data_IF_239844138745
#
_entry.id   IF_239844138745
#
_cell.length_a   1.000
_cell.length_b   1.000
_cell.length_c   1.000
_cell.angle_alpha   90.00
_cell.angle_beta   90.00
_cell.angle_gamma   90.00
#
_symmetry.space_group_name_H-M   'P 1'
#
loop_
_entity.id
_entity.type
_entity.pdbx_description
1 polymer ?
#
# COMPACT_ATOMS: atom_id res chain seq x y z
N UNK A 1 -5.40 8.49 18.38
CA UNK A 1 -5.91 8.38 16.75
C UNK A 1 -4.91 8.80 15.72
N UNK A 2 -3.81 8.56 15.97
CA UNK A 2 -2.54 8.68 15.06
C UNK A 2 -3.02 7.46 13.63
N UNK A 3 -3.72 6.61 13.87
CA UNK A 3 -4.22 5.57 13.01
C UNK A 3 -5.18 6.25 11.68
N UNK A 4 -5.76 7.21 11.68
CA UNK A 4 -6.99 7.45 10.96
C UNK A 4 -5.98 8.89 10.38
N UNK A 5 -5.40 9.24 10.58
CA UNK A 5 -3.81 10.34 10.05
C UNK A 5 -3.39 9.87 8.58
N UNK A 6 -2.54 8.58 9.68
CA UNK A 6 -1.86 7.99 8.62
C UNK A 6 -2.79 7.33 7.04
N UNK A 7 -3.75 6.56 8.17
CA UNK A 7 -4.41 5.68 6.80
C UNK A 7 -4.77 7.15 5.38
N UNK A 8 -5.57 8.26 5.83
CA UNK A 8 -5.43 9.47 5.58
C UNK A 8 -4.77 10.08 4.39
N UNK A 9 -3.29 9.95 4.81
CA UNK A 9 -1.81 10.46 4.33
C UNK A 9 -1.87 9.25 2.94
N UNK A 10 -2.06 8.03 3.53
CA UNK A 10 -1.72 6.56 2.65
C UNK A 10 -2.69 6.71 1.38
N UNK A 11 -3.78 7.09 1.71
CA UNK A 11 -5.08 7.08 0.61
C UNK A 11 -4.84 8.07 0.10
N UNK A 12 -3.85 9.73 0.33
CA UNK A 12 -4.04 10.79 -0.78
C UNK A 12 -2.75 10.07 -1.30
N UNK A 13 -1.28 9.81 -1.23
CA UNK A 13 -0.48 9.08 -1.19
C UNK A 13 -0.82 8.56 -2.70
N UNK A 14 -1.62 7.82 -2.72
CA UNK A 14 -2.35 6.77 -3.57
C UNK A 14 -2.46 7.24 -4.83
N UNK A 15 -3.73 7.78 -4.36
CA UNK A 15 -4.73 9.19 -5.23
C UNK A 15 -4.02 9.82 -6.29
N UNK A 16 -2.65 10.86 -5.66
CA UNK A 16 -1.95 11.40 -6.19
C UNK A 16 -0.83 10.79 -6.72
N UNK A 17 -0.43 9.66 -6.56
CA UNK A 17 0.30 8.62 -7.58
C UNK A 17 -0.64 8.32 -8.71
N UNK A 18 -1.59 7.78 -8.64
CA UNK A 18 -2.54 8.02 -9.78
C UNK A 18 -3.03 8.53 -10.50
N UNK A 19 -3.25 9.95 -9.94
CA UNK A 19 -3.26 10.74 -10.43
C UNK A 19 -2.34 11.19 -11.76
N UNK A 20 -1.36 11.10 -11.41
CA UNK A 20 0.25 11.39 -12.32
C UNK A 20 0.39 10.13 -13.39
N UNK A 21 0.18 9.45 -13.01
CA UNK A 21 0.03 8.35 -14.11
C UNK A 21 -0.84 8.39 -15.42
N UNK A 22 -1.91 8.52 -15.15
CA UNK A 22 -3.13 8.99 -15.71
C UNK A 22 -3.00 10.39 -16.66
N UNK A 23 -2.72 11.04 -15.79
CA UNK A 23 -2.05 12.62 -16.53
C UNK A 23 -1.09 11.97 -17.49
N UNK A 24 -0.04 11.62 -17.18
CA UNK A 24 1.39 11.64 -17.61
C UNK A 24 0.83 10.29 -19.44
N UNK A 25 -0.43 9.21 -18.94
CA UNK A 25 -0.58 8.64 -20.26
C UNK A 25 -1.35 9.30 -21.09
N UNK A 26 -2.27 10.43 -20.33
CA UNK A 26 -3.13 10.78 -21.11
C UNK A 26 -2.29 12.05 -22.06
N UNK A 27 -1.41 12.60 -21.46
CA UNK A 27 -0.78 13.59 -21.97
C UNK A 27 0.71 13.29 -22.97
N UNK A 28 0.94 12.01 -23.00
CA UNK A 28 1.81 11.45 -23.96
C UNK A 28 2.10 11.73 -25.93
N UNK A 29 1.26 12.86 -26.05
CA UNK A 29 0.89 13.22 -27.63
C UNK A 29 1.85 14.65 -27.27
N UNK A 30 1.74 15.28 -26.04
CA UNK A 30 2.20 16.46 -26.23
C UNK A 30 3.80 16.16 -25.72
N UNK A 31 4.42 16.98 -26.82
CA UNK A 31 5.78 16.79 -26.87
C UNK A 31 6.52 18.24 -26.28
N UNK A 32 5.94 19.49 -26.34
CA UNK A 32 6.27 20.40 -25.62
C UNK A 32 5.84 21.00 -24.02
N UNK A 33 6.60 21.49 -23.74
CA UNK A 33 6.31 22.35 -22.50
C UNK A 33 6.69 21.93 -21.02
N UNK A 34 6.53 22.62 -20.16
CA UNK A 34 6.74 21.97 -18.57
C UNK A 34 6.43 20.43 -18.14
N UNK A 35 4.73 20.41 -19.17
CA UNK A 35 3.99 19.29 -18.35
C UNK A 35 3.67 18.69 -19.60
N UNK A 36 4.85 18.18 -20.25
CA UNK A 36 5.06 17.29 -21.63
C UNK A 36 4.66 16.08 -20.75
N UNK A 37 3.57 14.84 -21.32
CA UNK A 37 3.10 13.59 -20.51
C UNK A 37 4.92 12.99 -20.41
N UNK A 38 5.60 12.87 -21.00
CA UNK A 38 7.33 12.47 -20.81
C UNK A 38 7.67 12.59 -19.67
N UNK A 39 7.85 13.74 -19.12
CA UNK A 39 8.11 14.46 -17.76
C UNK A 39 7.42 14.23 -17.08
N UNK A 40 6.48 13.64 -16.86
CA UNK A 40 5.46 13.81 -15.75
C UNK A 40 5.41 12.09 -15.23
N UNK A 41 5.34 11.50 -16.83
CA UNK A 41 5.90 9.50 -16.69
C UNK A 41 6.99 9.43 -16.04
N UNK A 42 8.21 10.10 -16.06
CA UNK A 42 9.22 10.33 -15.32
C UNK A 42 9.32 10.50 -13.81
N UNK A 43 8.45 11.52 -13.51
CA UNK A 43 8.31 12.02 -12.27
C UNK A 43 7.47 10.46 -11.39
N UNK A 44 6.24 10.02 -12.02
CA UNK A 44 5.70 8.85 -11.63
C UNK A 44 6.66 7.74 -11.60
N UNK A 45 7.86 7.75 -12.45
CA UNK A 45 8.42 6.73 -12.26
C UNK A 45 9.31 6.62 -11.16
N UNK A 46 9.94 7.96 -10.85
CA UNK A 46 10.64 7.82 -9.54
C UNK A 46 9.78 8.03 -8.10
N UNK A 47 8.45 8.26 -8.43
CA UNK A 47 7.47 7.85 -7.23
C UNK A 47 7.13 6.52 -7.17
N UNK A 48 7.34 5.79 -7.82
CA UNK A 48 6.96 4.11 -8.23
C UNK A 48 8.80 3.32 -7.44
N UNK A 49 9.34 4.36 -8.21
CA UNK A 49 10.86 3.73 -7.36
C UNK A 49 10.98 3.64 -6.05
N UNK A 50 10.59 5.27 -5.43
CA UNK A 50 10.40 4.85 -3.96
C UNK A 50 9.42 4.77 -3.05
N UNK A 51 8.47 4.18 -3.67
CA UNK A 51 7.30 3.70 -3.18
C UNK A 51 7.62 2.22 -3.11
N UNK A 52 8.64 1.15 -4.32
CA UNK A 52 8.48 0.18 -4.26
C UNK A 52 9.99 -0.25 -3.03
N UNK A 53 10.88 0.92 -2.42
CA UNK A 53 12.08 0.67 -1.55
C UNK A 53 11.85 0.79 -0.66
N UNK A 54 10.32 1.29 -0.45
CA UNK A 54 9.62 1.50 1.00
C UNK A 54 8.88 0.19 1.26
N UNK A 55 8.28 -0.12 0.30
CA UNK A 55 7.53 -2.29 0.40
C UNK A 55 8.66 -2.98 0.48
N UNK A 56 10.03 -2.90 -0.05
CA UNK A 56 10.93 -4.21 0.30
C UNK A 56 11.18 -3.63 1.81
N UNK A 57 11.99 -2.55 2.08
CA UNK A 57 11.78 -2.16 4.05
C UNK A 57 10.83 -3.02 4.31
N UNK A 58 9.35 -2.46 4.32
CA UNK A 58 8.38 -3.49 4.70
C UNK A 58 8.28 -4.87 4.84
N UNK A 59 8.47 -5.26 3.42
CA UNK A 59 8.48 -6.46 3.57
C UNK A 59 9.89 -7.27 3.98
N UNK A 60 10.86 -6.81 4.77
CA UNK A 60 12.03 -6.95 5.28
C UNK A 60 11.75 -7.76 6.53
N UNK A 61 10.85 -5.81 6.64
CA UNK A 61 10.45 -5.88 8.32
C UNK A 61 9.44 -6.94 9.12
N UNK A 62 8.57 -7.07 7.93
CA UNK A 62 7.52 -7.74 8.55
C UNK A 62 7.88 -9.66 8.51
N UNK A 63 8.92 -9.45 7.65
CA UNK A 63 9.45 -11.29 7.00
C UNK A 63 10.35 -11.23 8.41
N UNK A 64 11.54 -10.47 9.33
CA UNK A 64 11.40 -10.18 10.65
C UNK A 64 11.02 -10.54 11.82
N UNK A 65 9.88 -9.76 11.43
CA UNK A 65 8.52 -9.78 12.66
C UNK A 65 8.13 -11.84 12.70
N UNK A 66 7.77 -11.75 11.23
CA UNK A 66 6.85 -13.17 11.34
C UNK A 66 7.84 -14.70 12.43
N UNK A 67 9.37 -14.12 11.66
CA UNK A 67 10.38 -15.24 12.42
C UNK A 67 10.67 -14.82 13.61
N UNK A 68 10.46 -13.27 14.43
CA UNK A 68 10.58 -13.97 15.80
C UNK A 68 9.16 -14.03 16.45
N UNK A 69 8.53 -13.89 16.19
CA UNK A 69 6.69 -14.45 16.22
C UNK A 69 6.64 -16.04 16.46
N UNK A 70 7.64 -16.50 15.23
CA UNK A 70 7.33 -18.29 15.16
C UNK A 70 8.56 -18.43 15.76
N UNK A 71 9.41 -17.79 16.24
CA UNK A 71 10.47 -18.48 17.20
C UNK A 71 10.45 -18.51 18.77
N UNK A 72 9.59 -17.44 19.25
CA UNK A 72 8.73 -17.16 20.45
C UNK A 72 7.98 -18.38 20.39
N UNK A 73 6.82 -18.40 19.69
CA UNK A 73 5.40 -19.59 19.83
C UNK A 73 6.36 -20.64 19.97
N UNK A 74 7.60 -20.95 19.27
CA UNK A 74 8.58 -22.61 19.31
C UNK A 74 8.71 -23.23 21.22
N UNK A 75 9.28 -21.58 21.12
CA UNK A 75 10.11 -21.63 22.47
C UNK A 75 9.68 -20.01 23.17
N UNK A 76 8.84 -20.39 24.08
CA UNK A 76 8.84 -19.04 24.86
C UNK A 76 9.80 -19.00 25.90
N UNK A 77 10.67 -19.89 26.28
CA UNK A 77 11.71 -19.41 27.04
C UNK A 77 13.22 -18.22 26.26
N UNK A 78 12.27 -17.66 25.48
CA UNK A 78 13.64 -16.59 24.86
C UNK A 78 13.33 -15.67 25.17
N UNK A 79 14.57 -14.74 25.74
CA UNK A 79 14.79 -13.19 26.13
C UNK A 79 14.08 -12.68 25.02
N UNK A 80 14.01 -11.21 25.48
CA UNK A 80 13.63 -10.23 25.40
C UNK A 80 14.59 -9.94 24.20
N UNK A 81 13.57 -9.42 22.58
CA UNK A 81 14.03 -9.16 21.41
C UNK A 81 13.98 -7.32 21.22
N UNK A 82 14.41 -6.50 20.65
CA UNK A 82 14.16 -5.34 20.90
C UNK A 82 13.14 -4.71 19.99
N UNK A 83 11.90 -5.79 19.60
CA UNK A 83 10.45 -5.18 18.71
C UNK A 83 9.93 -5.85 20.28
N UNK A 84 9.97 -6.82 21.07
CA UNK A 84 9.32 -7.17 22.11
C UNK A 84 9.40 -5.85 23.25
N UNK A 85 10.86 -5.39 23.37
CA UNK A 85 10.83 -4.69 24.88
C UNK A 85 10.27 -3.16 24.57
N UNK A 86 9.86 -2.97 23.07
CA UNK A 86 9.22 -1.79 22.65
C UNK A 86 7.48 -2.33 23.30
N UNK A 87 7.18 -3.29 22.69
CA UNK A 87 5.55 -4.03 22.84
C UNK A 87 5.34 -4.21 24.39
N UNK A 88 6.24 -4.43 25.31
CA UNK A 88 6.10 -4.42 26.78
C UNK A 88 6.23 -3.52 27.33
N UNK A 89 7.22 -2.44 26.89
CA UNK A 89 6.70 -1.11 27.31
C UNK A 89 5.48 -0.20 26.95
N UNK A 90 4.75 -1.00 25.87
CA UNK A 90 3.75 -0.15 25.80
C UNK A 90 2.07 -0.47 25.93
N UNK A 91 2.13 -2.00 26.06
CA UNK A 91 1.23 -2.93 26.50
C UNK A 91 1.12 -2.61 28.01
N UNK A 92 2.04 -2.97 28.89
CA UNK A 92 1.86 -2.14 30.37
C UNK A 92 1.43 -0.71 30.60
N UNK A 93 2.77 0.27 29.91
CA UNK A 93 2.03 1.52 29.82
C UNK A 93 0.07 1.97 29.43
N UNK A 94 -0.62 1.11 28.52
CA UNK A 94 -1.95 1.27 28.59
C UNK A 94 -2.31 0.50 28.82
N UNK A 95 -2.07 -1.02 29.72
CA UNK A 95 -2.88 -1.61 30.75
C UNK A 95 -2.91 -0.72 31.80
N UNK A 96 -1.84 -0.50 32.48
CA UNK A 96 -2.09 0.64 34.08
C UNK A 96 -2.67 1.89 33.48
N UNK A 97 -2.45 2.62 32.36
CA UNK A 97 -3.75 3.38 32.18
C UNK A 97 -5.04 3.30 32.08
N UNK A 98 -5.26 2.38 31.39
CA UNK A 98 -6.86 1.72 31.24
C UNK A 98 -7.41 1.39 32.72
N UNK A 99 -7.08 0.36 33.90
CA UNK A 99 -6.80 0.30 35.11
C UNK A 99 -6.99 1.31 35.56
N UNK A 100 -6.09 2.55 35.77
CA UNK A 100 -5.99 3.58 36.86
C UNK A 100 -7.45 4.63 36.10
N UNK A 101 -7.72 4.65 34.81
CA UNK A 101 -7.97 6.01 34.20
C UNK A 101 -9.84 5.69 34.71
N UNK A 102 -10.69 6.73 35.15
CA UNK A 102 -11.71 6.49 35.64
C UNK A 102 -12.99 6.44 34.56
N UNK A 103 -13.14 6.55 33.75
CA UNK A 103 -14.48 6.20 32.35
C UNK A 103 -14.14 6.89 31.02
N UNK A 104 -12.96 6.92 30.31
CA UNK A 104 -13.22 7.51 29.41
C UNK A 104 -11.88 7.30 28.09
N UNK A 105 -11.57 6.38 28.56
CA UNK A 105 -10.16 6.16 27.03
C UNK A 105 -10.81 4.87 26.11
N UNK A 106 -11.34 5.35 24.71
CA UNK A 106 -11.38 4.19 23.99
C UNK A 106 -10.29 3.33 23.40
N UNK A 107 -9.16 4.19 23.59
CA UNK A 107 -7.82 3.03 23.42
C UNK A 107 -7.84 1.61 24.45
N UNK A 108 -8.50 1.95 25.72
CA UNK A 108 -8.84 1.32 26.44
C UNK A 108 -9.28 -0.19 26.44
N UNK A 109 -10.91 -0.06 25.24
CA UNK A 109 -11.74 -0.79 24.95
C UNK A 109 -11.17 -1.70 24.77
N UNK A 110 -10.41 -1.89 23.36
CA UNK A 110 -9.56 -3.24 22.69
C UNK A 110 -9.00 -4.05 23.39
N UNK A 111 -7.91 -3.33 24.19
CA UNK A 111 -7.26 -3.70 25.17
C UNK A 111 -7.92 -4.75 26.39
N UNK A 112 -8.68 -3.92 27.24
CA UNK A 112 -9.42 -4.92 28.12
C UNK A 112 -10.29 -5.86 27.36
N UNK A 113 -10.85 -5.46 26.31
CA UNK A 113 -11.58 -7.20 25.99
C UNK A 113 -10.46 -7.92 25.19
N UNK A 114 -9.19 -7.63 24.59
CA UNK A 114 -8.53 -8.83 24.50
C UNK A 114 -8.17 -8.70 25.80
N UNK A 115 -7.57 -8.68 26.87
CA UNK A 115 -6.82 -9.15 28.62
C UNK A 115 -8.03 -10.04 28.95
N UNK A 116 -9.42 -9.51 28.69
CA UNK A 116 -10.62 -9.88 29.39
C UNK A 116 -10.95 -11.50 28.52
N UNK A 117 -10.80 -11.57 27.65
CA UNK A 117 -10.60 -12.81 26.62
C UNK A 117 -9.41 -13.46 26.73
N UNK A 118 -8.08 -13.47 26.85
CA UNK A 118 -7.39 -14.04 26.49
C UNK A 118 -6.42 -14.32 27.31
N UNK A 119 -5.93 -13.27 28.04
CA UNK A 119 -4.76 -13.55 29.30
C UNK A 119 -5.80 -14.27 30.61
N UNK A 120 -4.87 -14.40 31.53
CA UNK A 120 -5.05 -15.19 32.78
C UNK A 120 -6.19 -14.31 33.42
N UNK A 121 -7.14 -14.56 34.63
CA UNK A 121 -7.63 -14.46 35.53
C UNK A 121 -7.38 -13.21 36.41
N UNK A 122 -6.51 -13.52 36.80
CA UNK A 122 -5.56 -12.33 37.63
C UNK A 122 -5.81 -10.92 36.95
N UNK A 123 -5.54 -10.93 35.45
CA UNK A 123 -5.36 -9.77 34.58
C UNK A 123 -6.57 -9.06 34.54
N UNK A 124 -7.89 -9.73 34.53
CA UNK A 124 -9.38 -9.47 34.20
C UNK A 124 -9.82 -8.51 35.03
N UNK A 125 -10.40 -7.14 34.06
CA UNK A 125 -11.05 -5.70 35.15
C UNK A 125 -11.83 -6.44 36.66
N UNK A 126 -12.41 -7.31 36.28
CA UNK A 126 -13.33 -8.22 37.23
C UNK A 126 -12.39 -8.63 38.55
N UNK A 127 -11.61 -9.10 38.17
CA UNK A 127 -10.96 -9.45 39.23
C UNK A 127 -9.68 -8.63 40.16
N UNK A 128 -9.16 -7.84 39.28
CA UNK A 128 -8.66 -6.62 39.98
C UNK A 128 -9.28 -4.88 39.29
N UNK A 129 -10.86 -5.07 40.21
CA UNK A 129 -11.17 -4.10 39.76
C UNK A 129 -10.57 -2.77 41.42
N UNK A 130 -10.21 -2.00 40.87
CA UNK A 130 -9.45 -1.25 42.03
C UNK A 130 -10.97 -0.48 42.77
N UNK A 131 -10.58 -0.45 43.87
CA UNK A 131 -11.90 0.74 44.64
C UNK A 131 -11.28 1.88 44.27
N UNK A 132 -12.62 3.26 44.61
CA UNK A 132 -12.25 4.40 44.20
C UNK A 132 -10.50 4.63 44.73
N UNK A 133 -10.67 4.97 45.92
CA UNK A 133 -9.29 5.19 46.43
C UNK A 133 -8.03 4.75 46.01
N UNK A 134 -7.77 3.55 46.01
CA UNK A 134 -7.06 2.74 45.24
C UNK A 134 -6.82 2.96 43.35
N UNK A 135 -7.61 3.17 42.93
CA UNK A 135 -8.34 3.70 41.19
C UNK A 135 -7.30 5.22 41.29
N UNK A 136 -7.43 5.86 42.29
CA UNK A 136 -7.13 7.81 41.98
C UNK A 136 -5.93 7.25 42.20
N UNK A 137 -5.33 6.77 42.98
CA UNK A 137 -3.69 6.37 43.65
C UNK A 137 -2.79 5.28 42.35
N UNK A 138 -3.79 4.47 41.69
CA UNK A 138 -3.27 3.59 40.28
C UNK A 138 -2.29 2.72 41.28
N UNK A 139 -2.91 2.44 42.79
CA UNK A 139 -2.32 1.03 43.90
C UNK A 139 -2.90 -0.48 43.60
N UNK A 140 -1.96 -1.02 42.78
CA UNK A 140 -1.93 -2.09 42.84
C UNK A 140 -1.12 -3.55 43.41
N UNK A 141 -0.79 -2.59 44.94
CA UNK A 141 -0.33 -3.40 45.75
C UNK A 141 -0.77 -4.89 46.09
N UNK A 142 -0.19 -5.88 46.02
CA UNK A 142 -0.72 -7.40 46.57
C UNK A 142 0.10 -7.29 47.76
N UNK A 143 -0.75 -7.83 49.30
CA UNK A 143 -0.05 -8.16 50.44
C UNK A 143 0.94 -9.29 50.57
N UNK A 144 1.37 -10.04 49.28
CA UNK A 144 2.34 -11.07 49.31
C UNK A 144 3.24 -11.05 49.45
N UNK A 145 4.03 -9.37 49.43
CA UNK A 145 5.35 -9.14 49.25
C UNK A 145 6.14 -9.61 50.98
N UNK A 146 5.81 -10.60 51.82
CA UNK A 146 6.59 -11.03 52.92
C UNK A 146 7.28 -12.39 52.43
N UNK A 147 8.13 -12.12 51.93
CA UNK A 147 9.83 -12.39 51.41
C UNK A 147 9.43 -13.95 50.10
N UNK A 148 8.57 -14.00 49.83
CA UNK A 148 8.71 -15.12 48.56
C UNK A 148 7.62 -14.61 47.18
N UNK A 149 8.24 -14.23 45.83
CA UNK A 149 7.83 -13.73 45.00
C UNK A 149 7.78 -14.31 43.84
N UNK A 150 8.04 -15.57 44.16
CA UNK A 150 7.47 -16.48 43.32
C UNK A 150 6.46 -17.10 43.31
N UNK A 151 5.62 -16.93 44.34
CA UNK A 151 4.25 -16.61 44.38
C UNK A 151 3.14 -15.94 43.85
N UNK A 152 4.08 -14.95 43.78
CA UNK A 152 2.51 -14.00 42.90
C UNK A 152 1.86 -14.57 42.49
N UNK A 153 2.24 -14.87 41.07
CA UNK A 153 1.14 -15.47 40.31
C UNK A 153 0.09 -16.63 40.94
N UNK A 154 0.86 -17.76 42.00
CA UNK A 154 0.22 -18.30 42.96
C UNK A 154 -0.87 -18.16 43.71
N UNK A 155 -0.49 -16.78 44.39
CA UNK A 155 -1.37 -16.51 45.15
C UNK A 155 -2.74 -15.25 44.25
N UNK A 156 -2.95 -14.89 43.02
CA UNK A 156 -3.88 -14.43 42.38
C UNK A 156 -3.65 -13.06 42.61
N UNK A 157 -2.84 -12.55 42.76
CA UNK A 157 -2.36 -10.80 42.71
C UNK A 157 -2.35 -10.19 41.25
N UNK A 158 -3.02 -9.50 41.14
CA UNK A 158 -3.03 -8.01 40.24
C UNK A 158 -1.69 -7.70 39.96
N UNK A 159 -1.50 -7.66 38.76
CA UNK A 159 -0.44 -6.55 38.13
C UNK A 159 -0.07 -5.46 38.87
N UNK A 160 1.22 -5.22 39.35
CA UNK A 160 1.80 -4.21 40.09
C UNK A 160 2.90 -2.65 39.53
N UNK A 161 2.39 -1.58 39.05
CA UNK A 161 3.28 -1.05 38.47
C UNK A 161 4.40 -1.10 39.34
N UNK A 162 4.49 -0.50 40.44
CA UNK A 162 5.42 -0.73 41.27
C UNK A 162 6.75 -1.26 41.34
N UNK A 163 6.32 -2.72 41.36
CA UNK A 163 6.82 -4.15 41.45
C UNK A 163 7.06 -4.41 39.88
N UNK A 164 6.64 -3.70 38.47
CA UNK A 164 6.62 -4.03 37.50
C UNK A 164 8.28 -3.16 36.96
N UNK A 165 7.80 -2.04 37.76
CA UNK A 165 9.56 -0.69 37.79
C UNK A 165 10.61 -1.42 38.52
N UNK A 166 10.55 -1.82 39.66
CA UNK A 166 11.37 -2.61 40.14
C UNK A 166 12.00 -3.87 39.70
N UNK A 167 11.65 -3.97 38.62
CA UNK A 167 12.30 -5.19 37.76
C UNK A 167 12.09 -6.56 37.96
N UNK A 168 10.63 -6.74 38.81
CA UNK A 168 9.84 -7.72 38.93
C UNK A 168 9.04 -8.36 37.62
N UNK A 169 9.57 -8.74 36.45
CA UNK A 169 8.56 -9.48 35.36
C UNK A 169 7.77 -9.80 35.76
N UNK A 170 7.56 -11.13 36.62
CA UNK A 170 6.13 -11.76 36.80
C UNK A 170 5.16 -10.75 37.56
N UNK A 171 5.12 -9.49 38.04
CA UNK A 171 4.31 -8.70 37.94
C UNK A 171 3.72 -7.32 36.80
N UNK A 172 4.31 -7.77 35.49
CA UNK A 172 4.24 -6.69 34.74
C UNK A 172 3.01 -7.82 33.50
N UNK A 173 2.23 -6.76 33.74
CA UNK A 173 0.92 -7.15 32.39
C UNK A 173 1.48 -8.22 31.07
N UNK A 174 2.63 -7.41 30.75
CA UNK A 174 2.71 -7.72 29.21
C UNK A 174 3.79 -9.28 29.69
N UNK A 175 4.60 -9.71 30.58
CA UNK A 175 4.99 -10.85 30.62
C UNK A 175 3.73 -11.67 30.91
N UNK A 176 2.72 -11.57 31.82
CA UNK A 176 1.98 -12.41 32.43
C UNK A 176 1.16 -12.67 31.34
N UNK A 177 0.83 -12.35 30.32
CA UNK A 177 -0.27 -12.50 28.74
C UNK A 177 0.77 -12.82 27.49
N UNK A 178 2.29 -12.63 27.39
CA UNK A 178 3.10 -12.52 26.75
C UNK A 178 2.56 -13.73 25.26
N UNK A 179 2.08 -14.79 26.15
CA UNK A 179 2.36 -15.80 24.80
C UNK A 179 1.07 -15.62 24.23
N UNK A 180 0.21 -14.98 24.35
CA UNK A 180 -1.01 -14.78 23.83
C UNK A 180 -1.44 -13.60 23.38
N UNK A 181 -0.54 -12.68 23.58
CA UNK A 181 -0.18 -11.46 22.59
C UNK A 181 0.56 -11.98 21.53
N UNK A 182 1.26 -12.92 21.72
CA UNK A 182 2.06 -13.40 20.43
C UNK A 182 1.50 -14.39 19.42
N UNK A 183 0.54 -14.92 20.16
CA UNK A 183 -0.69 -16.12 19.35
C UNK A 183 -1.87 -14.77 18.64
N UNK A 184 -1.97 -13.82 19.11
CA UNK A 184 -2.83 -12.89 18.44
C UNK A 184 -1.85 -12.05 17.00
N UNK A 185 -0.58 -11.81 18.03
CA UNK A 185 -0.07 -11.17 16.94
C UNK A 185 0.54 -12.05 15.27
N UNK A 186 0.45 -13.22 15.74
CA UNK A 186 0.29 -14.40 14.50
C UNK A 186 -0.34 -14.79 13.77
N UNK A 187 -1.74 -14.17 13.82
CA UNK A 187 -3.03 -14.06 13.44
C UNK A 187 -2.83 -13.09 12.15
N UNK A 188 -2.20 -11.51 12.90
CA UNK A 188 -1.79 -10.72 11.86
C UNK A 188 -0.70 -10.34 10.85
N UNK A 189 0.50 -11.12 11.46
CA UNK A 189 1.60 -10.92 10.97
C UNK A 189 1.79 -11.61 9.45
N UNK A 190 1.13 -13.07 9.75
CA UNK A 190 1.29 -13.63 8.42
C UNK A 190 0.62 -12.72 7.56
N UNK A 191 -0.70 -12.29 7.44
CA UNK A 191 -1.34 -11.98 6.20
C UNK A 191 -0.58 -10.52 5.91
N UNK A 192 -0.34 -10.28 6.68
CA UNK A 192 0.27 -8.62 6.49
C UNK A 192 1.56 -8.77 5.72
N UNK A 193 2.72 -10.11 6.02
CA UNK A 193 3.47 -10.32 5.27
C UNK A 193 3.26 -10.93 3.85
N UNK A 194 2.12 -11.58 3.54
CA UNK A 194 1.55 -11.74 2.30
C UNK A 194 1.06 -10.37 1.25
N UNK A 195 0.67 -9.29 2.07
CA UNK A 195 -0.14 -8.09 1.36
C UNK A 195 0.87 -7.36 1.45
N UNK A 196 2.24 -7.58 1.86
CA UNK A 196 3.74 -6.44 1.75
C UNK A 196 4.35 -7.60 0.25
N UNK A 197 4.18 -8.84 0.05
CA UNK A 197 4.97 -9.50 -0.89
C UNK A 197 3.97 -8.97 -2.14
N UNK A 198 2.95 -8.76 -2.52
CA UNK A 198 1.78 -8.71 -3.00
C UNK A 198 2.38 -6.81 -3.78
N UNK A 199 1.99 -6.26 -2.64
CA UNK A 199 2.76 -4.66 -2.79
C UNK A 199 3.95 -4.57 -3.69
N UNK A 200 5.26 -5.44 -3.19
CA UNK A 200 6.62 -5.55 -4.30
C UNK A 200 6.10 -5.91 -5.51
N UNK A 201 5.31 -7.02 -5.77
CA UNK A 201 5.33 -7.34 -6.73
C UNK A 201 4.20 -6.94 -8.10
N UNK A 202 3.02 -6.18 -6.99
CA UNK A 202 2.65 -4.88 -8.35
C UNK A 202 3.36 -3.59 -8.26
N UNK A 203 4.25 -3.51 -7.15
CA UNK A 203 4.74 -1.71 -7.96
C UNK A 203 5.81 -2.47 -8.87
N UNK A 204 6.56 -3.43 -8.96
CA UNK A 204 7.59 -4.01 -9.99
C UNK A 204 6.60 -3.79 -11.24
N UNK A 205 5.94 -4.54 -11.24
CA UNK A 205 4.99 -4.40 -12.37
C UNK A 205 4.55 -3.24 -13.13
N UNK A 206 3.81 -2.58 -12.07
CA UNK A 206 3.47 -1.01 -12.31
C UNK A 206 4.88 -0.11 -13.47
N UNK A 207 6.02 -0.83 -12.42
CA UNK A 207 7.73 -0.06 -13.03
C UNK A 207 7.79 -0.36 -14.42
N UNK A 208 7.30 -1.39 -14.77
CA UNK A 208 8.04 -2.39 -16.21
C UNK A 208 6.65 -1.86 -17.22
N UNK A 209 5.73 -1.77 -16.86
CA UNK A 209 4.42 -1.10 -17.96
C UNK A 209 4.58 0.20 -17.87
N UNK A 210 5.06 1.01 -16.99
CA UNK A 210 5.57 2.65 -17.30
C UNK A 210 6.33 2.80 -18.20
N UNK A 211 8.15 1.76 -18.03
CA UNK A 211 8.93 1.76 -18.85
C UNK A 211 8.57 1.54 -19.89
N UNK A 212 8.02 0.43 -20.53
CA UNK A 212 7.18 0.35 -21.72
C UNK A 212 6.35 0.86 -22.26
N UNK A 213 5.70 1.81 -21.78
CA UNK A 213 4.78 2.81 -22.00
C UNK A 213 5.52 3.96 -22.59
N UNK A 214 6.76 4.47 -21.75
CA UNK A 214 7.76 5.56 -21.92
C UNK A 214 8.49 5.17 -23.57
N UNK A 215 9.04 3.96 -23.29
CA UNK A 215 10.01 3.32 -24.62
C UNK A 215 8.93 3.20 -25.91
N UNK A 216 7.61 2.60 -25.62
CA UNK A 216 6.95 2.06 -27.04
C UNK A 216 5.31 3.28 -27.05
N UNK A 217 6.05 4.28 -27.69
CA UNK A 217 5.21 5.40 -27.82
C UNK A 217 4.80 4.90 -29.05
N UNK A 218 3.56 4.45 -29.60
CA UNK A 218 3.06 4.44 -31.16
C UNK A 218 3.94 5.42 -32.04
N UNK A 219 3.40 6.29 -31.47
CA UNK A 219 3.59 7.87 -32.62
C UNK A 219 5.26 8.44 -33.01
N UNK A 220 6.22 7.57 -31.89
CA UNK A 220 7.50 7.79 -32.00
C UNK A 220 7.86 7.21 -32.82
N UNK A 221 7.15 5.76 -33.45
CA UNK A 221 7.82 4.54 -34.07
C UNK A 221 8.16 4.37 -35.39
N UNK A 222 8.09 5.44 -36.46
CA UNK A 222 8.24 5.20 -37.98
C UNK A 222 9.11 6.41 -38.39
N UNK A 223 8.86 7.39 -38.51
CA UNK A 223 9.89 8.58 -39.49
C UNK A 223 10.84 8.90 -38.59
N UNK A 224 10.82 8.84 -36.83
CA UNK A 224 11.72 9.58 -35.84
C UNK A 224 12.56 8.49 -35.82
N UNK A 225 12.38 7.08 -36.00
CA UNK A 225 13.33 5.89 -36.05
C UNK A 225 13.81 5.57 -37.07
N UNK A 226 13.80 5.53 -37.85
CA UNK A 226 13.87 5.69 -39.75
C UNK A 226 14.82 6.98 -39.60
N UNK A 227 14.58 8.10 -38.91
CA UNK A 227 15.78 9.30 -39.06
C UNK A 227 16.70 9.00 -38.19
N UNK A 228 16.42 8.13 -36.82
CA UNK A 228 17.71 7.65 -35.86
C UNK A 228 18.94 7.13 -36.44
N UNK A 229 17.93 5.88 -37.13
CA UNK A 229 19.23 4.67 -37.86
C UNK A 229 19.32 5.40 -39.22
N UNK A 230 19.64 6.89 -39.54
CA UNK A 230 20.57 7.17 -40.85
C UNK A 230 19.94 6.79 -42.10
N UNK A 231 18.45 6.16 -42.21
CA UNK A 231 18.34 5.63 -43.30
C UNK A 231 17.61 6.68 -43.73
N UNK A 232 17.03 7.87 -43.39
CA UNK A 232 16.58 8.48 -43.98
C UNK A 232 17.54 10.34 -43.63
N UNK A 233 17.31 10.64 -44.89
CA UNK A 233 18.03 12.22 -44.57
C UNK A 233 17.19 13.19 -44.15
N UNK A 234 17.43 14.44 -43.79
CA UNK A 234 16.55 15.40 -43.44
C UNK A 234 15.91 15.81 -44.71
N UNK A 235 16.72 16.04 -45.43
CA UNK A 235 16.20 15.90 -46.81
C UNK A 235 14.62 14.95 -47.61
N UNK A 236 14.75 13.84 -46.92
CA UNK A 236 13.75 12.80 -47.51
C UNK A 236 12.73 12.97 -46.43
N UNK A 237 12.77 13.28 -45.22
CA UNK A 237 11.40 13.93 -44.23
C UNK A 237 11.03 14.85 -44.78
N UNK A 238 11.65 16.22 -45.28
CA UNK A 238 10.65 17.36 -46.19
C UNK A 238 10.13 17.04 -46.91
N UNK A 239 10.68 15.91 -48.45
CA UNK A 239 10.13 15.50 -49.07
C UNK A 239 9.20 15.05 -49.05
N UNK A 240 8.95 14.18 -47.93
CA UNK A 240 7.55 12.97 -47.17
C UNK A 240 6.70 13.83 -46.89
N UNK A 241 6.75 15.00 -46.42
CA UNK A 241 5.70 16.27 -45.35
C UNK A 241 5.53 17.26 -46.63
N UNK A 242 6.07 17.25 -47.87
CA UNK A 242 5.33 18.23 -48.93
C UNK A 242 4.80 17.02 -49.67
N UNK A 243 4.97 15.84 -50.31
CA UNK A 243 3.97 15.14 -50.64
C UNK A 243 3.06 14.87 -49.90
N UNK A 244 2.80 14.94 -48.55
CA UNK A 244 1.63 14.68 -47.67
C UNK A 244 0.87 15.77 -47.84
N UNK A 245 1.34 17.29 -47.77
CA UNK A 245 0.50 18.08 -47.84
C UNK A 245 -0.20 18.67 -49.16
N UNK A 246 0.86 18.25 -50.41
CA UNK A 246 0.20 18.06 -51.66
C UNK A 246 -0.54 17.26 -51.99
N UNK A 247 -0.85 16.07 -51.49
CA UNK A 247 -2.06 15.09 -51.24
C UNK A 247 -3.64 15.14 -50.63
N UNK A 248 -3.33 15.92 -49.51
CA UNK A 248 -4.01 17.11 -48.80
C UNK A 248 -5.00 17.84 -49.32
N UNK A 249 -4.10 18.89 -50.28
CA UNK A 249 -4.82 19.61 -50.94
C UNK A 249 -5.27 18.92 -52.29
N UNK A 250 -5.00 18.29 -52.95
CA UNK A 250 -5.67 17.63 -54.13
C UNK A 250 -6.89 16.66 -53.59
N UNK A 251 -7.02 15.96 -52.68
CA UNK A 251 -7.99 15.55 -52.10
C UNK A 251 -8.94 16.57 -51.58
N UNK A 252 -8.67 17.89 -51.18
CA UNK A 252 -9.76 18.61 -51.22
C UNK A 252 -10.22 19.64 -52.24
N UNK A 253 -9.42 19.49 -53.56
CA UNK A 253 -10.30 19.92 -54.96
C UNK A 253 -11.24 18.82 -55.36
N UNK A 254 -11.18 17.63 -55.43
CA UNK A 254 -11.93 16.80 -56.43
C UNK A 254 -13.18 16.70 -55.61
N UNK A 255 -13.34 17.29 -54.36
CA UNK A 255 -14.97 17.13 -53.73
C UNK A 255 -15.72 18.26 -54.04
N UNK A 256 -15.02 19.47 -53.83
CA UNK A 256 -15.90 20.44 -54.91
C UNK A 256 -16.30 20.19 -56.30
N UNK A 257 -15.93 19.25 -57.19
CA UNK A 257 -16.80 19.35 -58.23
C UNK A 257 -17.72 18.18 -58.58
N UNK A 258 -17.84 17.39 -57.85
CA UNK A 258 -19.23 16.98 -57.47
C UNK A 258 -20.38 17.12 -56.59
N UNK A 259 -21.28 18.00 -57.33
CA UNK A 259 -23.01 17.83 -55.72
C UNK A 259 -23.29 19.35 -56.12
N UNK A 260 -23.07 20.15 -57.01
CA UNK A 260 -24.41 21.04 -56.75
C UNK A 260 -25.47 20.47 -57.96
N UNK A 261 -26.55 19.38 -57.37
CA UNK A 261 -27.77 19.14 -58.13
C UNK A 261 -28.77 17.97 -57.40
N UNK A 262 -29.24 18.64 -56.48
CA UNK A 262 -30.70 18.23 -56.24
C UNK A 262 -31.36 18.83 -55.00
N UNK A 263 -32.65 18.94 -54.86
CA UNK A 263 -33.67 19.53 -54.02
C UNK A 263 -34.09 18.02 -52.76
N UNK A 264 -34.67 18.64 -51.72
CA UNK A 264 -35.88 17.89 -51.09
C UNK A 264 -35.50 17.37 -50.23
N UNK A 265 -35.63 17.37 -48.61
CA UNK A 265 -36.72 16.61 -47.56
C UNK A 265 -36.81 15.23 -46.98
N UNK A 266 -37.24 15.19 -45.49
CA UNK A 266 -37.23 13.87 -45.30
C UNK A 266 -35.99 13.61 -44.17
N UNK A 267 -35.86 14.32 -43.10
CA UNK A 267 -36.53 13.69 -42.06
C UNK A 267 -35.83 12.35 -41.54
N UNK A 268 -35.80 12.31 -40.34
CA UNK A 268 -35.38 10.69 -39.71
C UNK A 268 -34.55 9.76 -39.63
N UNK A 269 -34.25 9.40 -39.05
CA UNK A 269 -33.77 8.16 -37.90
C UNK A 269 -31.80 7.73 -38.13
N UNK A 270 -31.77 8.01 -37.08
CA UNK A 270 -30.39 7.63 -36.08
C UNK A 270 -30.27 5.51 -36.37
N UNK A 271 -29.55 5.05 -37.03
CA UNK A 271 -29.21 3.78 -36.72
C UNK A 271 -27.34 3.99 -37.60
N UNK A 272 -26.90 3.34 -35.90
CA UNK A 272 -25.34 3.29 -36.42
C UNK A 272 -25.24 1.82 -36.83
N UNK A 273 -24.71 1.72 -38.03
CA UNK A 273 -23.92 0.68 -38.71
C UNK A 273 -22.56 -0.30 -38.67
N UNK A 274 -22.18 -0.58 -37.53
CA UNK A 274 -21.08 -1.53 -37.77
C UNK A 274 -20.52 -1.40 -38.99
N UNK A 275 -19.42 -1.15 -39.27
CA UNK A 275 -18.62 -1.85 -40.51
C UNK A 275 -17.71 -2.74 -39.87
N UNK A 276 -17.98 -4.10 -39.84
CA UNK A 276 -16.84 -5.12 -39.36
C UNK A 276 -16.10 -5.53 -40.81
N UNK A 277 -14.65 -4.64 -40.47
CA UNK A 277 -13.73 -5.30 -41.91
C UNK A 277 -13.51 -6.18 -41.81
N UNK A 278 -13.93 -7.37 -42.93
CA UNK A 278 -13.51 -8.85 -42.83
C UNK A 278 -12.06 -8.63 -43.27
N UNK A 279 -10.95 -9.02 -42.95
CA UNK A 279 -9.67 -9.40 -43.68
C UNK A 279 -9.12 -10.34 -44.24
N UNK A 280 -9.46 -10.45 -45.96
CA UNK A 280 -9.05 -11.82 -46.37
C UNK A 280 -7.05 -11.91 -46.26
N UNK A 281 -6.99 -13.28 -46.07
CA UNK A 281 -5.91 -14.36 -45.89
C UNK A 281 -5.27 -14.27 -46.91
N UNK A 282 -3.43 -13.60 -47.25
CA UNK A 282 -3.04 -13.82 -48.51
C UNK A 282 -2.43 -14.91 -48.26
N UNK A 283 -2.78 -15.57 -49.33
CA UNK A 283 -2.38 -16.79 -49.96
C UNK A 283 -0.62 -16.30 -50.32
N UNK A 284 0.14 -17.16 -50.08
CA UNK A 284 1.74 -17.29 -49.95
C UNK A 284 2.06 -18.36 -50.95
N UNK A 285 2.20 -18.22 -52.40
CA UNK A 285 2.70 -19.46 -53.43
C UNK A 285 4.27 -19.78 -53.14
N UNK A 286 4.58 -20.85 -52.35
CA UNK A 286 5.83 -20.97 -52.52
C UNK A 286 6.46 -21.72 -54.20
N UNK A 287 7.30 -21.30 -55.01
CA UNK A 287 7.51 -21.46 -55.78
C UNK A 287 9.16 -21.29 -55.56
N UNK A 288 9.97 -22.43 -55.83
CA UNK A 288 11.27 -23.00 -55.73
C UNK A 288 11.99 -23.20 -54.27
#
# INVERSE_FOLDING_TARGET
>A
MPTARIALLLSLSVLFCSFYGCNGALRQTKRKGCFAGRKILCLHQLLLIAVLVFAFANLEWTTKLHRSVRSFLRDPSQDYNGFEERLSVFFDGEYFKSLCSSNDSTAGDWLEKFVSANCPQQMKPTACALSGRKRDMCDTTCYALQGDTDRFQELGCCPSKELCQSGFESACPYDMCRLEIFHELSKFVGPAKVSAQASVAASGLMIVLSILLICYNPRDSIEIELYKTGVLSIEDLEAVRRLKERSNMSSTVQDTSIGSTADSSWLFGSVAKRRSHRVSPISVRNDA
#
